data_IF_901896911247
#
_entry.id   IF_901896911247
#
_cell.length_a   1.000
_cell.length_b   1.000
_cell.length_c   1.000
_cell.angle_alpha   90.00
_cell.angle_beta   90.00
_cell.angle_gamma   90.00
#
_symmetry.space_group_name_H-M   'P 1'
#
loop_
_entity.id
_entity.type
_entity.pdbx_description
1 polymer ?
#
# COMPACT_ATOMS: atom_id res chain seq x y z
N UNK A 1 3.21 -15.72 -9.07
CA UNK A 1 1.93 -14.80 -8.99
C UNK A 1 2.57 -13.72 -9.31
N UNK A 2 1.15 -12.38 -9.66
CA UNK A 2 1.71 -10.95 -9.95
C UNK A 2 1.16 -10.01 -8.84
N UNK A 3 2.29 -8.91 -8.27
CA UNK A 3 1.41 -8.19 -7.35
C UNK A 3 0.29 -7.26 -7.57
N UNK A 4 -0.02 -7.41 -9.24
CA UNK A 4 -1.46 -6.54 -9.02
C UNK A 4 -2.39 -7.61 -8.56
N UNK A 5 -2.28 -9.08 -8.51
CA UNK A 5 -3.22 -9.78 -8.14
C UNK A 5 -3.51 -9.83 -7.07
N UNK A 6 -2.52 -9.27 -5.77
CA UNK A 6 -3.04 -9.14 -4.32
C UNK A 6 -3.97 -7.48 -4.03
N UNK A 7 -3.71 -6.85 -5.38
CA UNK A 7 -4.45 -5.70 -5.17
C UNK A 7 -6.04 -6.26 -4.45
N UNK A 8 -6.58 -5.49 -3.64
CA UNK A 8 -8.04 -6.11 -3.69
C UNK A 8 -8.41 -7.47 -3.23
N UNK A 9 -7.14 -7.94 -2.42
CA UNK A 9 -7.37 -9.35 -1.79
C UNK A 9 -7.80 -9.04 -0.04
N UNK A 10 -8.53 -10.03 0.21
CA UNK A 10 -8.78 -10.06 1.58
C UNK A 10 -8.23 -10.52 2.59
N UNK A 11 -7.95 -9.54 3.38
CA UNK A 11 -6.93 -10.06 4.86
C UNK A 11 -8.08 -10.90 5.76
N UNK A 12 -7.76 -11.62 6.35
CA UNK A 12 -8.62 -12.52 7.31
C UNK A 12 -8.02 -12.39 8.51
N UNK A 13 -8.33 -12.89 9.68
CA UNK A 13 -7.55 -12.76 10.91
C UNK A 13 -7.25 -14.21 11.19
N UNK A 14 -6.54 -14.63 12.02
CA UNK A 14 -5.64 -15.92 12.31
C UNK A 14 -6.81 -16.92 12.70
N UNK A 15 -8.21 -16.72 12.31
CA UNK A 15 -9.00 -17.81 12.27
C UNK A 15 -9.37 -18.14 11.15
N UNK A 16 -9.35 -17.62 10.06
CA UNK A 16 -9.64 -17.17 9.04
C UNK A 16 -10.95 -17.33 8.59
N UNK A 17 -12.11 -17.17 9.79
CA UNK A 17 -13.33 -16.78 9.85
C UNK A 17 -13.99 -15.38 9.30
N UNK A 18 -12.94 -14.38 10.18
CA UNK A 18 -13.39 -12.95 9.53
C UNK A 18 -12.55 -12.44 8.71
N UNK A 19 -12.95 -11.68 7.85
CA UNK A 19 -12.49 -10.25 6.78
C UNK A 19 -11.44 -9.42 7.98
N UNK A 20 -10.72 -8.79 8.20
CA UNK A 20 -10.34 -8.07 8.67
C UNK A 20 -9.93 -6.62 7.73
N UNK A 21 -9.25 -6.91 6.96
CA UNK A 21 -9.32 -5.84 5.54
C UNK A 21 -8.89 -6.08 4.19
N UNK A 22 -8.78 -5.29 3.54
CA UNK A 22 -8.24 -5.79 2.30
C UNK A 22 -6.51 -5.22 1.89
N UNK A 23 -5.94 -5.74 0.87
CA UNK A 23 -4.85 -4.97 0.74
C UNK A 23 -4.61 -4.22 -0.70
N UNK A 24 -4.49 -2.95 -0.23
CA UNK A 24 -4.47 -1.95 -1.16
C UNK A 24 -3.00 -1.81 -1.95
N UNK A 25 -1.77 -1.99 -1.04
CA UNK A 25 -0.14 -1.54 -2.08
C UNK A 25 0.37 -3.16 -1.26
N UNK A 26 1.73 -2.72 -1.97
CA UNK A 26 2.46 -3.75 -1.66
C UNK A 26 3.88 -2.66 -1.46
N UNK A 27 5.02 -3.18 -1.03
CA UNK A 27 6.18 -2.56 -0.74
C UNK A 27 7.08 -3.03 -1.93
N UNK A 28 7.76 -2.04 -2.63
CA UNK A 28 8.99 -2.72 -3.37
C UNK A 28 10.44 -1.88 -2.68
N UNK A 29 11.56 -2.73 -3.02
CA UNK A 29 13.17 -1.98 -2.91
C UNK A 29 13.79 -2.07 -3.79
N UNK A 30 14.87 -1.56 -4.33
CA UNK A 30 15.79 -2.24 -5.61
C UNK A 30 16.70 -2.81 -4.40
N UNK A 31 17.06 -3.88 -5.46
CA UNK A 31 18.32 -4.92 -4.65
C UNK A 31 17.44 -5.81 -3.51
N UNK A 32 16.63 -5.43 -3.26
CA UNK A 32 15.65 -6.66 -2.27
C UNK A 32 15.50 -7.26 -2.67
N UNK A 33 15.15 -8.30 -3.08
CA UNK A 33 14.14 -9.58 -3.64
C UNK A 33 12.95 -10.32 -3.27
N UNK A 34 13.14 -9.49 -1.59
CA UNK A 34 11.83 -10.02 -0.93
C UNK A 34 10.63 -8.86 -0.70
N UNK A 35 9.41 -9.64 -0.32
CA UNK A 35 8.68 -8.94 -0.52
C UNK A 35 8.62 -8.87 1.24
N UNK A 36 8.20 -7.09 1.31
CA UNK A 36 8.63 -7.14 3.01
C UNK A 36 7.26 -6.48 3.56
N UNK A 37 6.87 -5.96 3.23
CA UNK A 37 5.34 -4.88 3.51
C UNK A 37 4.26 -4.80 2.66
N UNK A 38 3.38 -4.90 3.15
CA UNK A 38 2.07 -4.94 2.47
C UNK A 38 1.05 -4.09 3.09
N UNK A 39 0.41 -2.86 2.92
CA UNK A 39 -0.54 -2.04 2.85
C UNK A 39 -1.91 -2.68 3.26
N UNK A 40 -2.53 -2.27 4.25
CA UNK A 40 -4.33 -3.09 4.39
C UNK A 40 -4.80 -1.99 4.81
N UNK A 41 -6.05 -1.73 4.32
CA UNK A 41 -6.66 -1.12 4.90
C UNK A 41 -7.61 -1.92 5.63
N UNK A 42 -7.87 -1.72 6.45
CA UNK A 42 -9.06 -2.53 7.14
C UNK A 42 -10.47 -1.83 7.66
N UNK A 43 -10.69 -1.00 7.30
CA UNK A 43 -12.39 -0.25 6.99
C UNK A 43 -12.89 -0.81 5.22
N UNK A 44 -13.75 -1.66 5.79
CA UNK A 44 -14.15 -2.51 4.63
C UNK A 44 -15.56 -1.76 4.34
N UNK A 45 -16.05 -0.56 5.18
CA UNK A 45 -17.63 -0.27 4.58
C UNK A 45 -17.20 1.73 4.13
N UNK A 46 -16.06 1.51 3.61
CA UNK A 46 -15.88 2.86 2.65
C UNK A 46 -15.22 4.19 3.38
N UNK A 47 -14.52 3.53 4.68
CA UNK A 47 -13.25 4.69 4.98
C UNK A 47 -12.29 3.76 4.41
N UNK A 48 -11.07 4.77 4.75
CA UNK A 48 -9.14 4.71 4.48
C UNK A 48 -8.89 4.72 5.63
N UNK A 49 -8.56 3.37 6.59
CA UNK A 49 -7.77 2.71 7.68
C UNK A 49 -6.71 1.86 7.08
N UNK A 50 -5.55 2.40 6.74
CA UNK A 50 -4.61 1.72 6.38
C UNK A 50 -3.93 1.09 7.65
N UNK A 51 -3.07 0.25 7.27
CA UNK A 51 -2.10 -0.50 8.21
C UNK A 51 -0.93 -1.09 7.50
N UNK A 52 0.01 -0.77 7.80
CA UNK A 52 1.55 -1.63 7.48
C UNK A 52 1.74 -2.84 8.41
N UNK A 53 1.79 -4.21 6.97
CA UNK A 53 1.66 -6.00 8.05
C UNK A 53 3.30 -5.37 7.25
N UNK A 54 3.67 -6.38 7.85
CA UNK A 54 5.29 -7.32 7.33
C UNK A 54 4.40 -8.25 6.66
N UNK A 55 4.98 -8.63 5.78
CA UNK A 55 4.67 -10.17 5.07
C UNK A 55 5.00 -11.33 5.32
N UNK A 56 5.90 -11.33 6.14
CA UNK A 56 6.01 -12.35 7.01
C UNK A 56 4.74 -12.67 8.35
N UNK A 57 3.78 -12.12 8.84
CA UNK A 57 3.09 -12.23 9.61
C UNK A 57 1.99 -12.64 8.64
N UNK A 58 2.01 -12.43 7.71
CA UNK A 58 0.95 -13.00 6.51
C UNK A 58 1.20 -14.33 5.70
N UNK A 59 0.22 -15.48 5.83
CA UNK A 59 0.19 -16.26 5.05
C UNK A 59 -1.16 -16.13 4.17
N UNK A 60 -0.21 -16.97 2.77
CA UNK A 60 -1.69 -16.72 1.12
C UNK A 60 -1.87 -18.28 1.43
N UNK A 61 -3.54 -17.98 1.40
CA UNK A 61 -4.22 -19.13 0.92
C UNK A 61 -4.99 -18.56 -0.17
N UNK A 62 -5.60 -19.70 -1.29
CA UNK A 62 -5.90 -19.57 -2.73
C UNK A 62 -6.37 -18.27 -2.66
N UNK A 63 -7.30 -17.57 -2.03
CA UNK A 63 -7.78 -16.40 -2.13
C UNK A 63 -8.10 -15.22 -1.37
N UNK A 64 -6.77 -16.16 -0.65
CA UNK A 64 -7.12 -14.70 0.71
C UNK A 64 -5.70 -14.65 1.29
N UNK A 65 -5.41 -13.28 2.10
CA UNK A 65 -4.46 -13.55 2.98
C UNK A 65 -4.49 -13.33 4.64
N UNK A 66 -4.23 -14.59 5.25
CA UNK A 66 -4.03 -15.08 6.78
C UNK A 66 -3.38 -14.26 7.64
N UNK A 67 -3.86 -13.24 8.19
CA UNK A 67 -3.01 -12.79 9.41
C UNK A 67 -2.44 -13.94 10.43
N UNK A 68 -1.55 -13.61 11.08
CA UNK A 68 -0.85 -14.69 12.43
C UNK A 68 -1.65 -13.91 13.41
N UNK A 69 -2.12 -12.64 13.21
CA UNK A 69 -2.69 -11.75 14.84
C UNK A 69 -4.87 -12.03 14.54
N UNK A 70 -4.75 -12.13 15.78
CA UNK A 70 -6.38 -11.72 15.72
C UNK A 70 -6.96 -10.50 15.39
N UNK A 71 -8.36 -10.51 15.23
CA UNK A 71 -8.63 -8.77 14.90
C UNK A 71 -8.40 -7.88 15.95
N UNK A 72 -8.67 -8.44 17.89
CA UNK A 72 -8.55 -8.42 18.59
C UNK A 72 -7.23 -7.10 19.11
N UNK A 73 -6.23 -8.22 19.02
CA UNK A 73 -4.50 -7.73 18.56
C UNK A 73 -4.49 -7.09 17.88
N UNK A 74 -4.92 -6.38 16.55
CA UNK A 74 -4.64 -5.56 15.74
C UNK A 74 -5.43 -4.34 16.49
N UNK A 75 -6.38 -4.20 16.36
CA UNK A 75 -7.02 -3.38 17.22
C UNK A 75 -5.82 -2.79 18.86
N UNK A 76 -5.44 -3.87 19.62
CA UNK A 76 -5.16 -3.14 21.00
C UNK A 76 -3.24 -2.69 20.25
N UNK A 77 -2.92 -3.86 19.34
CA UNK A 77 -1.95 -2.75 18.73
C UNK A 77 -1.55 -1.08 18.58
N UNK A 78 -2.87 -1.13 17.49
CA UNK A 78 -2.96 0.13 17.01
C UNK A 78 -3.35 0.83 18.04
N UNK A 79 -4.08 1.15 19.24
CA UNK A 79 -4.50 1.65 20.51
C UNK A 79 -2.88 2.17 20.95
N UNK A 80 -1.71 1.12 20.72
CA UNK A 80 -0.78 1.74 21.46
C UNK A 80 0.06 2.11 20.62
N UNK A 81 -0.25 2.46 18.93
CA UNK A 81 0.86 3.19 18.66
C UNK A 81 0.22 4.53 18.60
N UNK A 82 0.98 5.87 19.33
CA UNK A 82 0.64 7.19 19.59
C UNK A 82 0.94 7.75 18.24
N UNK A 83 1.38 7.25 17.39
CA UNK A 83 2.22 7.85 16.20
C UNK A 83 0.82 8.28 14.87
N UNK A 84 -0.45 7.52 14.82
CA UNK A 84 -1.74 7.28 14.20
C UNK A 84 -3.11 8.53 15.24
N UNK A 85 -2.63 9.55 16.11
CA UNK A 85 -3.12 10.24 16.64
C UNK A 85 -3.67 11.49 16.16
N UNK A 86 -4.31 11.43 14.74
CA UNK A 86 -5.25 12.68 14.27
C UNK A 86 -6.52 12.61 14.81
N UNK A 87 -6.19 12.77 16.14
CA UNK A 87 -7.56 12.70 17.32
C UNK A 87 -8.48 13.61 16.75
N UNK A 88 -9.85 12.91 16.24
CA UNK A 88 -10.90 13.53 16.63
C UNK A 88 -11.36 14.35 17.36
N UNK A 89 -11.88 15.78 16.48
CA UNK A 89 -12.18 16.52 17.61
C UNK A 89 -13.53 16.52 18.77
N UNK A 90 -13.22 16.73 19.82
CA UNK A 90 -14.87 16.01 20.70
C UNK A 90 -15.80 17.36 20.20
N UNK A 91 -17.12 16.96 19.69
CA UNK A 91 -18.34 17.64 19.25
C UNK A 91 -18.98 17.79 20.21
N UNK A 92 -18.74 17.21 21.72
CA UNK A 92 -19.77 16.97 22.52
C UNK A 92 -19.29 18.53 23.47
N UNK A 93 -18.60 19.16 22.90
CA UNK A 93 -18.38 20.38 23.89
C UNK A 93 -18.82 21.35 22.95
N UNK A 94 -18.92 21.48 22.19
CA UNK A 94 -19.10 22.55 21.08
C UNK A 94 -20.39 23.13 20.76
N UNK A 95 -20.63 24.38 21.17
CA UNK A 95 -22.14 24.72 20.81
C UNK A 95 -22.40 24.46 19.25
N UNK A 96 -23.94 24.28 19.58
CA UNK A 96 -24.77 23.67 18.03
C UNK A 96 -24.55 24.69 17.44
N UNK A 97 -24.87 25.63 17.71
CA UNK A 97 -25.30 27.08 16.95
C UNK A 97 -25.06 28.47 17.53
N UNK A 98 -23.41 29.20 16.98
CA UNK A 98 -23.48 31.02 18.11
C UNK A 98 -24.11 31.67 16.82
N UNK A 99 -24.71 32.79 17.63
CA UNK A 99 -25.35 34.01 16.35
C UNK A 99 -24.01 34.69 17.11
N UNK A 100 -23.23 35.43 16.09
CA UNK A 100 -23.07 36.85 15.70
C UNK A 100 -23.25 37.53 15.80
N UNK A 101 -22.76 39.22 16.15
CA UNK A 101 -23.44 40.59 15.83
C UNK A 101 -24.12 40.48 14.02
N UNK A 102 -25.06 41.06 14.08
CA UNK A 102 -24.96 41.72 12.88
C UNK A 102 -25.94 40.12 11.80
N UNK A 103 -26.27 38.53 13.03
CA UNK A 103 -26.66 37.67 12.51
C UNK A 103 -26.20 37.21 11.56
N UNK A 104 -24.60 36.90 11.88
CA UNK A 104 -23.95 36.30 11.44
C UNK A 104 -24.73 34.74 11.97
N UNK A 105 -24.79 33.66 11.65
CA UNK A 105 -24.78 32.41 12.29
C UNK A 105 -23.78 31.78 11.81
N UNK A 106 -22.91 31.03 12.58
CA UNK A 106 -22.19 29.81 12.72
C UNK A 106 -22.63 28.68 13.60
N UNK A 107 -22.15 27.31 12.79
CA UNK A 107 -22.18 26.28 13.89
C UNK A 107 -21.16 25.42 14.00
N UNK A 108 -20.28 25.31 15.08
CA UNK A 108 -19.26 25.16 15.29
C UNK A 108 -19.29 23.51 15.20
N UNK A 109 -20.54 22.91 15.45
CA UNK A 109 -20.58 21.31 15.49
C UNK A 109 -19.98 20.89 14.06
N UNK A 110 -21.04 21.50 13.03
CA UNK A 110 -21.29 21.17 11.87
C UNK A 110 -19.97 21.50 11.17
N UNK A 111 -19.00 22.70 11.66
CA UNK A 111 -17.39 22.85 10.74
C UNK A 111 -16.68 21.60 11.47
N UNK A 112 -16.95 21.44 12.66
CA UNK A 112 -16.20 20.07 13.71
C UNK A 112 -16.43 18.69 12.93
N UNK A 113 -17.85 18.45 12.71
CA UNK A 113 -17.90 17.11 11.77
C UNK A 113 -17.38 17.49 10.30
N UNK A 114 -17.16 18.07 9.85
CA UNK A 114 -16.66 18.24 8.66
C UNK A 114 -15.05 18.41 8.69
N UNK A 115 -14.95 18.99 9.77
CA UNK A 115 -13.34 18.34 9.99
C UNK A 115 -12.27 17.26 10.82
N UNK A 116 -13.67 16.56 10.89
CA UNK A 116 -13.60 15.29 11.56
C UNK A 116 -13.55 14.18 10.22
N UNK A 117 -14.33 14.42 9.14
CA UNK A 117 -14.79 13.72 8.49
C UNK A 117 -13.38 13.84 7.08
N UNK A 118 -12.83 15.08 7.08
CA UNK A 118 -12.02 15.47 6.77
C UNK A 118 -10.80 14.88 7.39
N UNK A 119 -10.66 14.78 8.71
CA UNK A 119 -9.38 14.01 9.29
C UNK A 119 -9.65 12.51 9.39
N UNK A 120 -10.74 11.79 8.46
CA UNK A 120 -10.75 10.11 8.88
C UNK A 120 -10.23 10.05 7.22
N UNK A 121 -10.20 10.45 6.16
CA UNK A 121 -9.04 10.33 5.41
C UNK A 121 -7.84 10.66 5.83
N UNK A 122 -6.64 9.23 6.11
CA UNK A 122 -5.72 9.17 6.88
C UNK A 122 -4.77 9.30 5.04
N UNK A 123 -3.71 10.35 5.47
CA UNK A 123 -3.04 9.81 4.44
C UNK A 123 -2.67 8.49 4.09
N UNK A 124 -2.30 7.76 2.97
CA UNK A 124 -1.85 6.78 2.67
C UNK A 124 -0.60 6.89 3.09
N UNK A 125 0.06 5.53 4.24
CA UNK A 125 1.46 6.14 4.84
C UNK A 125 2.54 5.93 3.97
N UNK A 126 3.18 6.50 4.13
CA UNK A 126 4.66 6.21 3.30
C UNK A 126 5.09 4.48 3.90
N UNK A 127 5.87 3.73 2.76
CA UNK A 127 6.73 3.03 3.43
C UNK A 127 7.26 2.60 4.90
N UNK A 128 7.85 1.87 5.90
CA UNK A 128 8.66 2.13 7.08
C UNK A 128 10.00 2.56 6.61
N UNK A 129 10.48 2.01 5.79
CA UNK A 129 11.69 2.53 5.19
C UNK A 129 11.96 3.39 3.77
N UNK A 130 12.68 4.53 4.08
CA UNK A 130 13.00 5.45 2.93
C UNK A 130 13.57 4.91 1.47
N UNK A 131 13.83 3.42 1.60
CA UNK A 131 14.22 3.11 0.66
C UNK A 131 13.57 2.05 -0.11
N UNK A 132 12.14 1.81 0.06
CA UNK A 132 10.78 1.28 -0.05
C UNK A 132 9.91 2.20 -1.06
N UNK A 133 9.55 1.89 -1.82
CA UNK A 133 8.45 2.29 -2.81
C UNK A 133 6.88 1.31 -2.56
N UNK A 134 5.77 2.53 -3.01
CA UNK A 134 4.73 1.87 -3.01
C UNK A 134 4.26 1.13 -4.47
N UNK A 135 3.72 -0.25 -4.55
CA UNK A 135 4.48 -0.89 -6.05
C UNK A 135 2.84 0.03 -6.99
N UNK A 136 1.85 0.91 -6.70
CA UNK A 136 0.84 1.56 -6.99
C UNK A 136 1.70 3.06 -7.30
N UNK A 137 2.88 3.36 -7.13
CA UNK A 137 3.63 4.64 -7.40
C UNK A 137 4.08 4.20 -8.32
N UNK A 138 5.10 3.23 -8.52
CA UNK A 138 6.35 2.62 -9.52
C UNK A 138 5.40 2.24 -10.68
N UNK A 139 4.41 1.41 -10.81
CA UNK A 139 3.54 0.75 -12.12
C UNK A 139 3.24 2.15 -13.04
N UNK A 140 3.15 1.69 -14.20
CA UNK A 140 3.27 2.55 -15.49
C UNK A 140 4.80 3.39 -15.78
N UNK A 141 5.40 3.52 -14.62
CA UNK A 141 6.91 4.08 -14.52
C UNK A 141 7.72 3.60 -15.65
N UNK A 142 8.36 4.66 -16.63
CA UNK A 142 9.41 4.10 -17.37
C UNK A 142 10.71 3.35 -16.71
N UNK A 143 11.29 2.38 -17.29
CA UNK A 143 11.84 1.28 -17.13
C UNK A 143 13.18 1.87 -17.91
N UNK A 144 14.43 2.34 -17.30
CA UNK A 144 15.84 2.68 -18.33
C UNK A 144 17.12 1.48 -18.26
N UNK A 145 17.44 0.79 -18.68
CA UNK A 145 19.29 0.54 -18.55
C UNK A 145 20.07 1.59 -18.94
N UNK A 146 21.23 1.36 -19.32
CA UNK A 146 22.56 2.02 -19.90
C UNK A 146 22.21 2.46 -21.20
N UNK A 147 21.27 1.82 -21.66
CA UNK A 147 20.83 1.49 -23.13
C UNK A 147 19.73 2.91 -24.29
N UNK A 148 19.19 3.26 -22.51
CA UNK A 148 17.87 3.81 -22.71
C UNK A 148 16.28 3.87 -22.31
N UNK A 149 15.76 3.68 -22.33
CA UNK A 149 14.08 3.71 -22.22
C UNK A 149 13.73 2.19 -22.98
N UNK A 150 13.86 1.29 -21.70
CA UNK A 150 13.06 -0.10 -22.24
C UNK A 150 12.02 -0.64 -22.64
N UNK A 151 11.19 0.43 -21.71
CA UNK A 151 9.90 -0.05 -22.01
C UNK A 151 8.93 0.71 -20.70
N UNK A 152 7.47 0.34 -20.09
CA UNK A 152 6.88 0.63 -19.09
C UNK A 152 7.03 -0.52 -17.68
N UNK A 153 6.77 -0.11 -16.78
CA UNK A 153 6.68 -1.43 -15.92
C UNK A 153 5.24 -1.69 -15.39
N UNK A 154 4.63 -2.75 -15.91
CA UNK A 154 3.02 -3.21 -15.82
C UNK A 154 3.00 -4.04 -14.74
N UNK A 155 3.37 -4.59 -14.35
CA UNK A 155 3.72 -5.36 -13.30
C UNK A 155 4.92 -6.34 -12.64
N UNK A 156 4.55 -6.80 -11.46
CA UNK A 156 6.45 -7.36 -10.70
C UNK A 156 5.56 -9.01 -10.52
N UNK A 157 6.27 -9.94 -11.04
CA UNK A 157 6.26 -11.00 -10.62
C UNK A 157 6.63 -11.58 -9.04
N UNK A 158 5.90 -12.53 -8.15
CA UNK A 158 6.37 -12.99 -7.25
C UNK A 158 5.84 -14.24 -6.48
N UNK A 159 6.94 -14.85 -5.80
CA UNK A 159 6.51 -16.45 -5.04
C UNK A 159 6.21 -15.92 -4.00
N UNK A 160 4.80 -15.62 -3.40
CA UNK A 160 4.08 -15.58 -1.90
C UNK A 160 5.12 -16.37 -1.30
N UNK A 161 5.11 -17.91 -1.67
CA UNK A 161 4.95 -18.44 -0.14
C UNK A 161 6.93 -18.33 0.51
N UNK A 162 7.23 -17.87 -1.31
CA UNK A 162 8.98 -17.96 -0.92
C UNK A 162 9.09 -16.45 -0.56
N UNK A 163 7.76 -15.50 -0.36
CA UNK A 163 7.73 -14.27 -0.11
C UNK A 163 8.92 -13.20 -1.06
N UNK A 164 9.47 -13.76 -2.38
CA UNK A 164 10.32 -13.86 -3.21
C UNK A 164 10.44 -12.94 -4.53
N UNK A 165 10.82 -11.51 -4.62
CA UNK A 165 10.19 -11.20 -6.15
C UNK A 165 11.06 -11.98 -7.08
N UNK A 166 10.47 -11.95 -8.44
CA UNK A 166 10.69 -12.83 -9.50
C UNK A 166 11.64 -12.05 -10.90
N UNK A 167 10.18 -11.09 -11.31
CA UNK A 167 10.81 -10.47 -11.80
C UNK A 167 9.85 -9.36 -12.80
N UNK A 168 9.95 -8.46 -12.94
CA UNK A 168 9.90 -7.10 -13.62
C UNK A 168 8.99 -7.60 -14.95
N UNK A 169 7.84 -7.01 -15.42
CA UNK A 169 7.04 -7.44 -16.07
C UNK A 169 6.91 -5.97 -17.26
N UNK A 170 7.56 -5.99 -18.35
CA UNK A 170 8.02 -4.64 -19.05
C UNK A 170 7.26 -4.86 -20.43
N UNK A 171 6.39 -3.92 -20.30
CA UNK A 171 5.88 -3.92 -22.23
C UNK A 171 6.87 -2.36 -22.89
N UNK A 172 6.87 -2.67 -23.82
CA UNK A 172 7.92 -1.52 -24.72
C UNK A 172 6.87 -1.44 -25.58
N UNK A 173 5.63 -1.39 -26.08
CA UNK A 173 4.61 -1.44 -26.88
C UNK A 173 4.64 -2.21 -28.16
N UNK A 174 5.47 -3.06 -28.36
CA UNK A 174 5.31 -4.16 -29.27
C UNK A 174 5.76 -5.69 -28.58
N UNK A 175 6.05 -5.60 -27.57
CA UNK A 175 5.94 -7.24 -26.31
C UNK A 175 6.60 -6.69 -25.18
N UNK A 176 5.57 -7.63 -24.26
CA UNK A 176 6.07 -7.73 -23.08
C UNK A 176 7.03 -8.49 -22.74
N UNK A 177 8.08 -8.20 -22.00
CA UNK A 177 9.60 -8.71 -21.80
C UNK A 177 9.68 -9.09 -20.15
N UNK A 178 10.02 -10.15 -19.23
CA UNK A 178 10.32 -10.44 -18.04
C UNK A 178 12.12 -9.84 -18.36
N UNK A 179 12.25 -9.53 -17.25
CA UNK A 179 13.32 -8.69 -16.57
C UNK A 179 13.69 -9.22 -14.93
N UNK A 180 14.70 -9.91 -14.90
CA UNK A 180 15.00 -10.58 -13.22
C UNK A 180 14.85 -9.39 -12.54
N UNK A 181 14.12 -9.76 -11.25
CA UNK A 181 13.64 -8.64 -10.15
C UNK A 181 15.33 -8.10 -9.73
N UNK A 182 15.88 -9.02 -9.66
CA UNK A 182 17.58 -8.56 -9.40
C UNK A 182 18.86 -8.04 -9.96
N UNK A 183 18.15 -7.43 -11.43
CA UNK A 183 18.66 -6.34 -12.43
C UNK A 183 17.85 -4.92 -12.02
N UNK A 184 16.92 -5.04 -11.34
CA UNK A 184 16.61 -3.25 -10.10
C UNK A 184 17.79 -3.13 -9.57
N UNK A 185 18.38 -1.94 -10.05
CA UNK A 185 19.32 -0.96 -9.58
C UNK A 185 18.92 -0.11 -8.51
N UNK A 186 18.08 0.96 -9.31
CA UNK A 186 17.28 1.98 -8.40
C UNK A 186 15.89 2.10 -8.88
N UNK A 187 15.49 2.83 -7.87
CA UNK A 187 14.01 3.75 -7.62
C UNK A 187 14.19 4.86 -7.60
N UNK A 188 14.69 5.87 -8.24
CA UNK A 188 14.49 7.09 -8.18
C UNK A 188 13.00 8.11 -7.70
N UNK A 189 13.01 8.68 -6.53
CA UNK A 189 11.71 8.81 -5.88
C UNK A 189 9.96 8.55 -6.89
N UNK A 190 10.59 7.21 -7.34
CA UNK A 190 9.15 6.35 -7.69
C UNK A 190 8.94 6.80 -9.34
N UNK A 191 9.23 7.61 -9.91
CA UNK A 191 8.92 8.08 -10.94
C UNK A 191 9.68 7.54 -12.42
N UNK A 192 10.56 6.55 -11.86
CA UNK A 192 11.10 5.93 -13.01
C UNK A 192 12.14 4.53 -12.54
N UNK A 193 12.31 3.77 -13.21
CA UNK A 193 13.09 2.48 -12.82
C UNK A 193 14.45 2.17 -13.12
N UNK A 194 15.49 2.05 -12.47
CA UNK A 194 16.39 2.08 -13.49
C UNK A 194 17.52 0.47 -13.01
N UNK A 195 17.28 -0.47 -13.79
CA UNK A 195 18.06 -1.64 -14.32
C UNK A 195 19.09 -2.13 -14.83
N UNK A 196 20.02 -2.83 -14.52
CA UNK A 196 21.31 -2.99 -14.99
C UNK A 196 21.21 -4.18 -16.32
N UNK A 197 22.47 -3.54 -17.37
CA UNK A 197 21.82 -3.84 -18.85
C UNK A 197 21.70 -5.34 -18.58
N UNK A 198 20.72 -5.44 -19.81
CA UNK A 198 19.93 -7.21 -19.45
C UNK A 198 20.56 -7.90 -20.63
N UNK A 199 21.64 -8.66 -20.31
CA UNK A 199 22.56 -9.25 -20.81
C UNK A 199 21.81 -10.61 -21.50
N UNK A 200 20.33 -11.18 -21.00
CA UNK A 200 19.43 -12.19 -21.30
C UNK A 200 18.24 -12.07 -20.77
N UNK A 201 17.40 -11.91 -21.79
CA UNK A 201 15.73 -11.95 -21.13
C UNK A 201 15.54 -13.32 -20.69
N UNK A 202 14.75 -13.77 -19.75
CA UNK A 202 14.47 -15.05 -19.33
C UNK A 202 13.44 -15.60 -20.84
N UNK A 203 13.80 -16.10 -21.54
CA UNK A 203 12.60 -17.02 -21.54
C UNK A 203 11.66 -17.68 -21.07
N UNK A 204 10.23 -17.39 -21.57
CA UNK A 204 9.17 -18.42 -20.91
C UNK A 204 9.91 -19.65 -21.33
N UNK A 205 9.82 -20.39 -19.76
CA UNK A 205 9.88 -21.93 -20.28
C UNK A 205 8.34 -22.21 -20.59
#
# INVERSE_FOLDING_TARGET
MKLSAFLGMPVRDRTGDGTVGEVIDLAVRAGDAALTYILVNLNMTGGFDPIIFRADTLRFEEEYLVSVFSAQEISTKRQNNPSSSGSSLDLSVLPPQVIGPFGNTIAPVVIGAVLNEALQDKPHPDPPEDEYCWFRKIQGSSIFDPSGEIGVLQDIGCDFEGKSMLFLQVDNGHEVTKIPYEALRNIPGGDYLVVSSVTDPVRPV
#
